data_IF_656344985927
#
_entry.id   IF_656344985927
#
_cell.length_a   1.000
_cell.length_b   1.000
_cell.length_c   1.000
_cell.angle_alpha   90.00
_cell.angle_beta   90.00
_cell.angle_gamma   90.00
#
_symmetry.space_group_name_H-M   'P 1'
#
loop_
_entity.id
_entity.type
_entity.pdbx_description
1 polymer ?
#
# COMPACT_ATOMS: atom_id res chain seq x y z
N UNK A 1 52.05 -12.44 -21.16
CA UNK A 1 50.54 -12.61 -21.57
C UNK A 1 49.13 -11.54 -21.87
N UNK A 2 48.69 -10.77 -22.92
CA UNK A 2 48.01 -9.52 -22.90
C UNK A 2 46.76 -9.75 -22.55
N UNK A 3 46.40 -10.25 -21.53
CA UNK A 3 44.71 -10.64 -21.11
C UNK A 3 44.04 -9.37 -20.28
N UNK A 4 45.01 -8.32 -19.89
CA UNK A 4 44.46 -6.95 -19.87
C UNK A 4 43.80 -5.94 -20.66
N UNK A 5 43.84 -6.57 -22.02
CA UNK A 5 43.46 -5.50 -22.90
C UNK A 5 41.82 -6.17 -23.47
N UNK A 6 41.68 -6.96 -23.45
CA UNK A 6 40.72 -7.66 -23.70
C UNK A 6 39.46 -8.05 -22.30
N UNK A 7 39.82 -7.51 -21.56
CA UNK A 7 39.23 -7.68 -20.11
C UNK A 7 38.45 -6.28 -19.73
N UNK A 8 39.15 -5.17 -20.25
CA UNK A 8 39.09 -3.86 -20.14
C UNK A 8 38.00 -3.45 -20.95
N UNK A 9 37.85 -3.92 -22.58
CA UNK A 9 37.33 -3.94 -23.24
C UNK A 9 35.66 -4.41 -23.33
N UNK A 10 36.08 -5.81 -22.52
CA UNK A 10 34.57 -6.68 -22.04
C UNK A 10 33.99 -5.63 -20.72
N UNK A 11 34.42 -5.24 -20.15
CA UNK A 11 33.93 -4.23 -18.81
C UNK A 11 33.45 -3.35 -19.52
N UNK A 12 34.40 -2.22 -20.74
CA UNK A 12 33.57 -1.10 -20.59
C UNK A 12 32.20 -1.79 -21.35
N UNK A 13 32.17 -2.33 -22.30
CA UNK A 13 31.25 -2.81 -23.08
C UNK A 13 29.76 -3.44 -22.13
N UNK A 14 30.56 -3.96 -20.99
CA UNK A 14 29.29 -3.93 -19.52
C UNK A 14 28.78 -3.15 -19.34
N UNK A 15 29.42 -1.95 -18.81
CA UNK A 15 28.73 -0.79 -18.30
C UNK A 15 27.89 -0.13 -19.15
N UNK A 16 28.30 0.06 -20.58
CA UNK A 16 27.69 0.37 -21.55
C UNK A 16 26.11 0.14 -21.47
N UNK A 17 26.00 -1.29 -21.81
CA UNK A 17 24.59 -1.91 -21.78
C UNK A 17 24.07 -1.84 -20.27
N UNK A 18 24.84 -1.61 -19.01
CA UNK A 18 23.73 -1.47 -18.18
C UNK A 18 23.45 0.08 -18.15
N UNK A 19 23.97 0.95 -18.11
CA UNK A 19 23.78 2.52 -18.73
C UNK A 19 22.52 2.78 -19.56
N UNK A 20 22.31 2.02 -20.80
CA UNK A 20 21.67 1.99 -21.25
C UNK A 20 20.35 1.39 -21.45
N UNK A 21 20.48 0.21 -20.48
CA UNK A 21 19.43 -0.66 -19.82
C UNK A 21 18.51 0.19 -18.68
N UNK A 22 19.08 1.20 -17.81
CA UNK A 22 18.98 1.98 -16.76
C UNK A 22 18.01 3.37 -16.99
N UNK A 23 18.82 3.37 -18.84
CA UNK A 23 18.66 4.48 -19.10
C UNK A 23 17.24 4.33 -19.84
N UNK A 24 16.95 3.34 -20.43
CA UNK A 24 15.57 2.89 -20.94
C UNK A 24 14.87 2.73 -19.84
N UNK A 25 14.70 1.98 -18.59
CA UNK A 25 13.82 2.34 -16.89
C UNK A 25 13.62 3.30 -17.24
N UNK A 26 14.36 4.52 -17.03
CA UNK A 26 13.95 5.85 -16.88
C UNK A 26 13.49 6.68 -17.78
N UNK A 27 13.17 6.27 -18.82
CA UNK A 27 12.52 6.93 -20.01
C UNK A 27 11.17 7.36 -19.55
N UNK A 28 10.78 8.76 -20.11
CA UNK A 28 9.73 9.29 -19.76
C UNK A 28 8.49 8.19 -20.61
N UNK A 29 7.39 8.22 -19.36
CA UNK A 29 6.14 7.76 -20.19
C UNK A 29 5.20 8.59 -21.27
N UNK A 30 4.74 7.69 -22.36
CA UNK A 30 3.51 8.58 -22.64
C UNK A 30 2.59 9.36 -22.02
N UNK A 31 2.14 10.85 -22.38
CA UNK A 31 1.25 11.52 -21.60
C UNK A 31 0.38 11.02 -21.28
N UNK A 32 -0.30 9.77 -22.24
CA UNK A 32 -1.60 8.64 -21.76
C UNK A 32 -1.05 8.21 -20.58
N UNK A 33 0.19 7.45 -20.12
CA UNK A 33 0.05 6.39 -19.25
C UNK A 33 0.18 7.28 -18.10
N UNK A 34 0.44 8.74 -18.42
CA UNK A 34 0.64 9.58 -16.87
C UNK A 34 -0.63 10.04 -16.38
N UNK A 35 -1.07 9.61 -15.50
CA UNK A 35 -2.47 9.55 -14.16
C UNK A 35 -1.98 11.36 -13.38
N UNK A 36 -2.96 11.96 -13.55
CA UNK A 36 -2.87 12.95 -12.91
C UNK A 36 -4.57 12.98 -11.86
N UNK A 37 -3.38 13.67 -10.19
CA UNK A 37 -4.85 13.90 -9.17
C UNK A 37 -4.62 14.64 -8.72
N UNK A 38 -5.74 15.77 -8.17
CA UNK A 38 -5.77 16.83 -7.35
C UNK A 38 -5.39 15.87 -6.41
N UNK A 39 -4.41 16.88 -5.50
CA UNK A 39 -4.46 16.94 -3.64
C UNK A 39 -4.55 18.59 -3.47
N UNK A 40 -5.66 18.75 -2.53
CA UNK A 40 -5.68 20.13 -2.86
C UNK A 40 -5.75 21.44 -3.88
N UNK A 41 -4.91 22.03 -3.77
CA UNK A 41 -4.51 22.80 -5.11
C UNK A 41 -3.59 22.51 -5.52
N UNK A 42 -2.94 21.76 -5.40
CA UNK A 42 -1.52 21.12 -6.39
C UNK A 42 -2.60 19.69 -7.12
N UNK A 43 -1.91 19.87 -8.61
CA UNK A 43 -1.97 18.34 -9.51
C UNK A 43 -0.55 17.88 -9.14
N UNK A 44 -1.24 16.58 -8.46
CA UNK A 44 0.04 15.51 -8.65
C UNK A 44 0.23 14.57 -10.02
N UNK A 45 1.39 14.67 -10.66
CA UNK A 45 1.07 13.20 -11.41
C UNK A 45 1.89 11.85 -11.06
N UNK A 46 1.42 10.73 -11.68
CA UNK A 46 1.47 9.50 -11.18
C UNK A 46 1.24 8.66 -11.99
N UNK A 47 2.33 7.79 -12.38
CA UNK A 47 2.01 6.21 -13.09
C UNK A 47 1.10 5.14 -12.12
N UNK A 48 0.52 4.16 -12.70
CA UNK A 48 -0.10 3.35 -12.18
C UNK A 48 1.13 2.09 -12.03
N UNK A 49 1.14 1.18 -10.58
CA UNK A 49 1.60 -0.08 -10.87
C UNK A 49 1.80 -0.99 -12.25
N UNK A 50 0.75 -0.99 -12.75
CA UNK A 50 0.24 -1.74 -14.47
C UNK A 50 1.19 -1.19 -15.04
N UNK A 51 1.28 0.39 -15.25
CA UNK A 51 2.32 1.13 -16.08
C UNK A 51 3.94 0.59 -15.63
N UNK A 52 3.78 0.48 -14.39
CA UNK A 52 5.21 0.49 -14.10
C UNK A 52 5.76 -0.97 -13.92
N UNK A 53 4.88 -2.53 -14.19
CA UNK A 53 4.57 -3.53 -14.54
C UNK A 53 5.24 -3.63 -16.06
N UNK A 54 4.34 -2.58 -17.13
CA UNK A 54 4.47 -3.17 -18.38
C UNK A 54 5.97 -2.26 -18.79
N UNK A 55 6.67 -1.74 -18.16
CA UNK A 55 8.22 -1.08 -18.34
C UNK A 55 9.21 -2.00 -17.92
N UNK A 56 8.71 -2.58 -16.96
CA UNK A 56 9.81 -3.79 -16.36
C UNK A 56 9.85 -5.07 -17.60
N UNK A 57 8.40 -5.03 -17.96
CA UNK A 57 8.62 -6.29 -19.14
C UNK A 57 9.10 -6.26 -20.27
N UNK A 58 8.65 -4.48 -20.74
CA UNK A 58 9.45 -3.97 -21.87
C UNK A 58 11.04 -3.95 -21.79
N UNK A 59 11.62 -3.76 -20.84
CA UNK A 59 13.01 -3.45 -20.52
C UNK A 59 13.87 -4.07 -20.54
N UNK A 60 13.33 -5.57 -19.36
CA UNK A 60 14.02 -6.93 -18.70
C UNK A 60 13.40 -7.76 -19.58
N UNK A 61 12.45 -7.68 -19.66
CA UNK A 61 11.60 -9.03 -20.23
C UNK A 61 10.93 -9.84 -18.60
N UNK A 62 10.08 -9.98 -18.66
CA UNK A 62 8.78 -10.99 -17.88
C UNK A 62 9.44 -11.81 -16.71
N UNK A 63 10.85 -12.55 -17.68
CA UNK A 63 11.30 -13.52 -16.63
C UNK A 63 12.72 -12.83 -15.70
N UNK A 64 12.63 -11.64 -15.94
CA UNK A 64 13.79 -10.95 -15.08
C UNK A 64 13.99 -9.58 -14.08
N UNK A 65 12.68 -9.84 -13.44
CA UNK A 65 12.11 -8.85 -12.25
C UNK A 65 11.56 -9.98 -11.77
N UNK A 66 11.54 -9.61 -10.24
CA UNK A 66 10.09 -10.07 -9.44
C UNK A 66 10.37 -9.06 -8.32
N UNK A 67 9.45 -9.34 -7.28
CA UNK A 67 9.13 -8.25 -5.76
C UNK A 67 8.81 -9.29 -5.22
N UNK A 68 9.39 -8.83 -3.70
CA UNK A 68 8.96 -9.88 -2.61
C UNK A 68 8.06 -8.57 -1.34
N UNK A 69 7.14 -8.56 -0.62
CA UNK A 69 6.71 -8.10 0.10
C UNK A 69 6.53 -8.52 1.66
N UNK A 70 6.77 -7.30 2.51
CA UNK A 70 6.94 -7.68 4.21
C UNK A 70 6.04 -6.71 3.85
N UNK A 71 4.36 -6.84 4.86
CA UNK A 71 3.93 -6.09 5.53
C UNK A 71 4.20 -5.67 6.94
N UNK A 72 3.77 -4.31 7.24
CA UNK A 72 4.14 -3.75 8.47
C UNK A 72 2.72 -3.22 8.95
N UNK A 73 2.92 -3.02 10.51
CA UNK A 73 1.44 -2.17 10.86
C UNK A 73 1.17 -1.08 10.06
N UNK A 74 1.58 -0.47 9.38
CA UNK A 74 1.32 1.05 9.22
C UNK A 74 1.77 1.26 7.87
N UNK A 75 2.27 0.18 6.64
CA UNK A 75 3.26 0.36 5.50
C UNK A 75 3.19 -1.42 5.39
N UNK A 76 3.66 -1.10 3.70
CA UNK A 76 4.45 -2.31 3.21
C UNK A 76 5.83 -2.28 3.06
N UNK A 77 6.73 -2.84 2.70
CA UNK A 77 8.37 -2.72 2.26
C UNK A 77 7.75 -3.65 0.98
N UNK A 78 8.18 -3.45 -0.42
CA UNK A 78 8.46 -3.67 -1.42
C UNK A 78 10.00 -3.98 -1.67
N UNK A 79 10.44 -5.24 -1.57
CA UNK A 79 12.03 -5.34 -1.99
C UNK A 79 11.38 -5.81 -3.71
N UNK A 80 11.93 -4.84 -5.01
CA UNK A 80 11.88 -5.30 -6.42
C UNK A 80 13.11 -5.33 -6.83
N UNK A 81 13.45 -6.89 -7.21
CA UNK A 81 15.03 -7.17 -7.98
C UNK A 81 14.78 -7.52 -9.23
N UNK A 82 16.04 -7.00 -10.20
CA UNK A 82 16.00 -7.01 -12.04
C UNK A 82 17.44 -8.33 -11.46
N UNK A 83 17.24 -8.43 -12.99
CA UNK A 83 18.40 -9.42 -13.77
C UNK A 83 18.90 -8.51 -14.81
N UNK A 84 20.12 -8.25 -14.40
CA UNK A 84 21.00 -7.46 -15.65
C UNK A 84 21.87 -8.68 -17.00
N UNK A 85 21.99 -8.03 -17.80
CA UNK A 85 22.69 -8.55 -18.73
C UNK A 85 23.51 -10.12 -18.55
N UNK A 86 24.09 -9.45 -17.55
CA UNK A 86 25.67 -10.36 -17.34
C UNK A 86 24.87 -11.06 -15.89
N UNK A 87 23.69 -11.53 -15.81
CA UNK A 87 23.35 -12.43 -15.14
C UNK A 87 23.08 -12.15 -13.79
N UNK A 88 23.66 -11.11 -13.13
CA UNK A 88 23.55 -10.58 -11.99
C UNK A 88 22.25 -9.73 -10.97
N UNK A 89 22.12 -9.78 -9.94
CA UNK A 89 21.03 -9.68 -9.53
C UNK A 89 21.13 -8.36 -8.55
N UNK A 90 20.24 -7.08 -9.00
CA UNK A 90 20.40 -6.09 -8.22
C UNK A 90 19.04 -5.96 -7.52
N UNK A 91 18.47 -5.85 -6.19
CA UNK A 91 17.88 -5.83 -5.15
C UNK A 91 17.68 -3.93 -4.40
N UNK A 92 16.45 -3.41 -4.61
CA UNK A 92 16.04 -2.29 -4.02
C UNK A 92 15.24 -1.89 -3.34
N UNK A 93 14.70 -1.43 -2.42
CA UNK A 93 13.40 -1.31 -1.26
C UNK A 93 12.67 0.01 -1.19
N UNK A 94 11.66 -0.45 -1.33
CA UNK A 94 10.65 0.88 -0.45
C UNK A 94 9.83 0.69 0.22
N UNK A 95 9.39 1.37 1.04
CA UNK A 95 7.57 1.48 1.34
C UNK A 95 6.95 2.06 1.40
N UNK A 96 5.58 1.60 1.22
CA UNK A 96 4.03 2.23 0.57
C UNK A 96 2.96 2.40 1.94
N UNK A 97 2.77 3.55 2.26
CA UNK A 97 1.69 3.74 3.41
C UNK A 97 0.74 3.04 3.30
N UNK A 98 -0.38 2.72 4.27
CA UNK A 98 -1.49 2.28 3.59
C UNK A 98 -2.28 3.82 4.29
N UNK A 99 -3.03 4.37 2.97
CA UNK A 99 -4.24 5.40 2.66
C UNK A 99 -5.28 5.39 4.02
N UNK A 100 -5.50 4.31 4.79
CA UNK A 100 -6.01 4.44 5.63
C UNK A 100 -7.74 4.92 4.75
N UNK A 101 -8.10 3.88 4.03
CA UNK A 101 -9.12 4.09 3.54
C UNK A 101 -10.44 2.79 4.12
N UNK A 102 -11.28 3.17 4.05
CA UNK A 102 -12.20 2.44 5.19
C UNK A 102 -12.81 0.68 4.90
N UNK A 103 -12.39 0.58 3.32
CA UNK A 103 -12.23 -0.84 3.49
C UNK A 103 -10.54 -1.36 3.32
N UNK A 104 -10.39 -2.36 4.64
CA UNK A 104 -9.26 -2.71 4.56
C UNK A 104 -8.60 -3.42 3.27
N UNK A 105 -8.73 -4.10 2.33
CA UNK A 105 -8.57 -4.83 1.26
C UNK A 105 -8.68 -3.54 0.54
N UNK A 106 -9.16 -2.50 0.18
CA UNK A 106 -9.04 -1.11 -0.85
C UNK A 106 -7.25 -0.62 -0.27
N UNK A 107 -7.29 -0.26 1.09
CA UNK A 107 -6.40 0.02 2.01
C UNK A 107 -4.82 -0.48 1.67
N UNK A 108 -4.84 -1.95 1.99
CA UNK A 108 -3.99 -2.87 1.85
C UNK A 108 -3.49 -2.98 0.10
N UNK A 109 -4.04 -3.01 -0.55
CA UNK A 109 -4.11 -2.95 -2.14
C UNK A 109 -3.10 -1.11 -2.11
N UNK A 110 -3.77 -0.61 -1.83
CA UNK A 110 -3.07 0.95 -1.99
C UNK A 110 -1.26 1.20 -1.39
N UNK A 111 -1.12 0.59 -0.27
CA UNK A 111 0.40 -0.01 0.13
C UNK A 111 1.20 -0.76 -0.48
N UNK A 112 0.66 -1.35 -1.09
CA UNK A 112 1.75 -2.78 -1.85
C UNK A 112 1.60 -1.98 -3.12
N UNK A 113 0.74 -1.17 -3.69
CA UNK A 113 0.85 -0.50 -5.20
C UNK A 113 1.88 0.81 -4.90
N UNK A 114 1.64 1.53 -3.69
CA UNK A 114 2.45 2.49 -3.33
C UNK A 114 4.29 1.90 -2.99
N UNK A 115 4.36 0.95 -2.10
CA UNK A 115 5.72 0.46 -2.17
C UNK A 115 5.82 -0.38 -3.15
N UNK A 116 5.79 -0.83 -4.35
CA UNK A 116 6.23 -1.28 -5.87
C UNK A 116 6.64 -0.46 -6.22
N UNK A 117 5.71 0.90 -6.51
CA UNK A 117 5.80 1.81 -7.36
C UNK A 117 7.14 2.72 -6.77
N UNK A 118 7.32 2.33 -5.36
CA UNK A 118 8.27 3.67 -4.83
C UNK A 118 9.85 2.66 -5.11
N UNK A 119 9.82 1.47 -4.67
CA UNK A 119 10.84 0.69 -4.88
C UNK A 119 11.63 0.97 -6.21
N UNK A 120 10.48 0.73 -7.37
CA UNK A 120 10.97 1.21 -9.06
C UNK A 120 11.69 2.54 -9.18
N UNK A 121 11.00 3.74 -8.62
CA UNK A 121 12.28 4.77 -8.95
C UNK A 121 13.08 5.08 -8.49
N UNK A 122 13.77 3.73 -7.43
CA UNK A 122 15.43 3.44 -7.34
C UNK A 122 15.58 3.04 -8.36
N UNK A 123 14.56 2.46 -9.35
CA UNK A 123 16.28 2.09 -10.76
C UNK A 123 15.50 3.41 -11.71
N UNK A 124 15.13 4.10 -11.60
CA UNK A 124 14.77 5.14 -12.40
C UNK A 124 13.38 5.50 -12.74
N UNK A 125 12.65 4.40 -12.49
CA UNK A 125 11.19 4.12 -13.11
C UNK A 125 10.53 5.42 -12.55
N UNK A 126 9.62 6.26 -14.02
CA UNK A 126 8.95 7.22 -13.16
C UNK A 126 9.20 8.77 -12.27
N UNK A 127 11.01 8.47 -12.30
CA UNK A 127 11.49 9.14 -11.02
C UNK A 127 11.42 10.61 -11.22
N UNK A 128 11.38 11.26 -12.68
CA UNK A 128 11.07 12.59 -13.03
C UNK A 128 9.79 12.66 -13.31
N UNK A 129 9.12 12.29 -12.82
CA UNK A 129 7.84 12.95 -11.99
C UNK A 129 7.72 13.29 -10.86
N UNK A 130 8.79 13.38 -10.35
CA UNK A 130 9.42 13.84 -8.40
C UNK A 130 9.36 15.55 -9.20
N UNK A 131 10.24 15.68 -10.50
CA UNK A 131 10.58 16.94 -10.80
C UNK A 131 11.77 17.57 -10.06
N UNK A 132 12.88 16.47 -9.53
CA UNK A 132 14.13 16.65 -9.00
C UNK A 132 15.01 16.51 -10.18
N UNK A 133 14.37 16.14 -11.57
CA UNK A 133 15.30 15.42 -13.04
C UNK A 133 15.82 14.09 -12.40
N UNK A 134 16.50 13.85 -13.51
CA UNK A 134 16.75 12.39 -13.52
C UNK A 134 18.39 13.00 -13.87
N UNK A 135 19.41 11.86 -13.55
CA UNK A 135 20.60 11.37 -14.08
C UNK A 135 21.03 11.68 -16.02
N UNK A 136 22.35 12.54 -15.92
CA UNK A 136 22.58 12.66 -17.39
C UNK A 136 22.97 12.02 -18.13
N UNK A 137 23.38 10.42 -18.04
CA UNK A 137 23.17 9.47 -18.85
C UNK A 137 22.51 8.96 -19.18
N UNK A 138 21.23 9.27 -18.70
CA UNK A 138 19.68 8.82 -18.83
C UNK A 138 19.51 9.64 -20.40
N UNK A 139 19.83 11.13 -20.44
CA UNK A 139 19.55 11.91 -21.66
C UNK A 139 20.59 11.76 -22.54
N UNK A 140 21.63 11.41 -22.70
CA UNK A 140 22.60 10.73 -23.64
C UNK A 140 22.85 9.46 -24.42
N UNK A 141 22.03 8.76 -23.55
CA UNK A 141 21.31 7.12 -23.75
C UNK A 141 20.44 7.38 -24.65
N UNK A 142 19.38 7.95 -24.29
CA UNK A 142 18.34 8.10 -25.06
C UNK A 142 18.10 8.96 -26.81
N UNK A 143 19.46 9.79 -26.97
CA UNK A 143 19.98 10.44 -28.05
C UNK A 143 20.33 9.15 -29.31
N UNK A 144 20.69 7.80 -28.57
CA UNK A 144 21.25 6.85 -29.41
C UNK A 144 20.15 5.60 -29.44
N UNK A 145 19.09 5.84 -30.61
CA UNK A 145 18.58 4.62 -30.03
C UNK A 145 18.91 3.46 -30.99
N UNK A 146 19.31 2.08 -30.49
CA UNK A 146 19.91 1.09 -30.98
C UNK A 146 18.76 0.15 -30.92
N UNK A 147 17.76 0.69 -30.17
CA UNK A 147 16.59 -0.64 -30.13
C UNK A 147 15.24 -0.16 -30.23
N UNK A 148 14.67 0.54 -32.07
CA UNK A 148 13.54 1.03 -32.52
C UNK A 148 13.60 -0.14 -34.05
N UNK A 149 13.51 -1.41 -33.46
CA UNK A 149 13.49 -2.97 -34.82
C UNK A 149 13.31 -4.04 -34.00
N UNK A 150 12.12 -4.14 -33.20
CA UNK A 150 11.02 -5.33 -33.35
C UNK A 150 10.13 -5.40 -32.60
N UNK A 151 9.02 -4.39 -32.68
CA UNK A 151 7.92 -4.52 -32.02
C UNK A 151 6.66 -3.77 -33.44
N UNK A 152 6.79 -4.29 -34.40
CA UNK A 152 5.42 -3.65 -35.29
C UNK A 152 5.14 -5.34 -36.18
N UNK A 153 4.19 -6.13 -35.42
CA UNK A 153 3.01 -6.56 -36.10
C UNK A 153 2.25 -7.36 -35.25
N UNK A 154 0.75 -6.78 -34.54
CA UNK A 154 0.02 -7.45 -34.42
C UNK A 154 -0.85 -6.54 -34.23
N UNK A 155 -1.46 -5.34 -35.35
CA UNK A 155 -2.78 -4.99 -35.17
C UNK A 155 -3.49 -5.43 -36.14
N UNK A 156 -4.91 -5.81 -35.39
CA UNK A 156 -6.09 -6.20 -35.91
C UNK A 156 -7.12 -5.15 -35.47
N UNK A 157 -7.69 -4.97 -36.60
CA UNK A 157 -9.00 -3.83 -36.11
C UNK A 157 -10.25 -4.05 -35.39
N UNK A 158 -10.78 -4.36 -34.21
CA UNK A 158 -12.22 -4.40 -33.75
C UNK A 158 -13.37 -3.48 -34.44
N UNK A 159 -13.88 -3.12 -35.06
CA UNK A 159 -14.97 -2.39 -35.40
C UNK A 159 -16.01 -1.67 -34.02
N UNK A 160 -15.92 -0.39 -34.13
CA UNK A 160 -17.15 -0.27 -32.65
C UNK A 160 -18.23 -0.08 -32.98
N UNK A 161 -18.84 -0.23 -32.70
CA UNK A 161 -21.24 0.21 -32.76
C UNK A 161 -20.96 0.95 -31.73
N UNK A 162 -22.01 2.20 -31.45
CA UNK A 162 -21.82 2.79 -30.54
C UNK A 162 -23.23 2.25 -29.51
N UNK A 163 -22.65 2.30 -28.17
CA UNK A 163 -24.01 2.49 -27.34
C UNK A 163 -24.42 4.20 -26.50
N UNK A 164 -25.09 4.55 -25.81
CA UNK A 164 -25.50 5.80 -25.93
C UNK A 164 -24.99 7.00 -25.37
N UNK A 165 -25.08 8.01 -25.15
CA UNK A 165 -24.81 8.89 -24.43
C UNK A 165 -25.49 9.62 -23.24
N UNK A 166 -25.01 9.45 -22.33
CA UNK A 166 -25.78 9.91 -20.90
C UNK A 166 -25.32 11.40 -20.62
N UNK A 167 -26.20 12.07 -20.88
CA UNK A 167 -26.53 13.66 -20.85
C UNK A 167 -26.29 14.01 -19.37
N UNK A 168 -25.30 15.40 -19.60
CA UNK A 168 -24.62 15.96 -18.40
C UNK A 168 -25.53 17.08 -17.48
N UNK A 169 -25.68 16.47 -16.09
CA UNK A 169 -26.33 17.47 -15.04
C UNK A 169 -26.06 18.23 -14.96
N UNK A 170 -26.40 19.55 -14.44
CA UNK A 170 -25.70 20.83 -14.43
C UNK A 170 -24.92 21.57 -13.50
N UNK A 171 -24.08 22.12 -13.67
CA UNK A 171 -23.11 22.84 -12.88
C UNK A 171 -23.64 23.78 -12.13
N UNK A 172 -23.83 23.73 -10.82
CA UNK A 172 -24.36 24.81 -9.84
C UNK A 172 -22.48 24.96 -9.30
N UNK A 173 -22.49 26.47 -9.43
CA UNK A 173 -21.43 27.19 -8.83
C UNK A 173 -21.36 27.82 -7.66
N UNK A 174 -20.35 27.66 -6.57
CA UNK A 174 -20.75 28.02 -5.19
C UNK A 174 -21.52 29.13 -4.37
N UNK A 175 -21.55 29.49 -3.48
CA UNK A 175 -20.44 30.42 -2.77
C UNK A 175 -19.90 30.06 -1.71
N UNK A 176 -18.77 30.59 -2.04
CA UNK A 176 -17.81 30.18 -0.28
C UNK A 176 -18.52 31.16 0.43
N UNK A 177 -18.74 30.39 1.94
CA UNK A 177 -19.12 30.65 3.30
C UNK A 177 -17.92 30.48 4.45
N UNK A 178 -17.44 31.21 5.26
CA UNK A 178 -16.60 30.98 6.24
C UNK A 178 -17.96 31.54 7.29
N UNK A 179 -17.88 30.40 8.32
CA UNK A 179 -18.61 30.56 9.65
C UNK A 179 -19.26 28.81 10.23
N UNK A 180 -18.86 29.37 11.46
CA UNK A 180 -19.45 27.71 12.32
C UNK A 180 -20.59 26.85 11.86
N UNK A 181 -19.95 26.57 10.71
CA UNK A 181 -21.66 25.89 10.43
C UNK A 181 -21.38 24.22 10.38
N UNK A 182 -22.55 23.68 10.30
CA UNK A 182 -22.48 21.94 9.95
C UNK A 182 -21.67 21.39 8.81
N UNK A 183 -21.13 20.03 8.93
CA UNK A 183 -20.60 20.03 7.43
C UNK A 183 -21.97 19.94 6.73
N UNK A 184 -21.65 20.14 5.46
CA UNK A 184 -22.34 20.34 3.82
C UNK A 184 -22.16 19.13 3.19
N UNK A 185 -20.95 18.91 3.18
CA UNK A 185 -20.75 17.55 2.55
C UNK A 185 -19.86 16.74 3.16
N UNK A 186 -19.92 15.65 2.80
CA UNK A 186 -19.28 14.22 2.88
C UNK A 186 -17.91 14.01 3.38
N UNK A 187 -16.82 15.00 2.63
CA UNK A 187 -15.62 15.48 2.93
C UNK A 187 -15.62 16.52 3.93
N UNK A 188 -16.59 17.30 3.67
CA UNK A 188 -16.49 18.26 4.94
C UNK A 188 -17.13 17.51 6.82
N UNK A 189 -17.25 16.43 6.36
CA UNK A 189 -18.13 15.99 7.63
C UNK A 189 -16.92 14.81 8.07
N UNK A 190 -16.40 14.12 7.22
CA UNK A 190 -14.71 13.38 7.49
C UNK A 190 -14.49 14.11 8.24
N UNK A 191 -13.47 15.37 7.51
CA UNK A 191 -12.47 16.44 8.47
C UNK A 191 -13.15 17.09 9.74
N UNK A 192 -14.21 16.89 9.85
CA UNK A 192 -14.91 17.48 11.40
C UNK A 192 -14.53 16.05 11.87
N UNK A 193 -14.97 15.11 11.89
CA UNK A 193 -14.93 13.92 12.29
C UNK A 193 -13.63 13.46 12.68
N UNK A 194 -12.49 14.00 11.98
CA UNK A 194 -11.20 13.55 12.03
C UNK A 194 -10.77 14.67 13.06
N UNK A 195 -11.01 15.81 13.29
CA UNK A 195 -10.84 16.84 13.90
C UNK A 195 -10.81 16.47 15.35
N UNK A 196 -11.92 15.94 15.38
CA UNK A 196 -13.01 15.85 16.78
C UNK A 196 -12.27 14.36 17.47
N UNK A 197 -11.80 13.46 16.73
CA UNK A 197 -10.92 12.60 17.01
C UNK A 197 -9.59 12.95 17.52
N UNK A 198 -8.95 13.13 16.60
CA UNK A 198 -7.32 13.89 17.31
C UNK A 198 -7.61 14.78 18.26
N UNK A 199 -8.68 15.49 18.71
CA UNK A 199 -8.88 16.43 20.03
C UNK A 199 -9.40 15.78 21.14
N UNK A 200 -10.08 14.76 21.09
CA UNK A 200 -10.69 14.35 22.36
C UNK A 200 -10.65 12.16 22.31
N UNK A 201 -9.92 11.89 21.20
CA UNK A 201 -10.03 10.44 21.31
C UNK A 201 -10.89 9.53 21.33
N UNK A 202 -11.84 9.85 20.69
CA UNK A 202 -13.52 9.61 20.78
C UNK A 202 -13.63 8.42 20.27
N UNK A 203 -13.14 7.87 18.46
CA UNK A 203 -13.26 7.05 17.84
C UNK A 203 -15.04 7.07 16.66
N UNK A 204 -15.49 8.18 16.80
CA UNK A 204 -16.13 8.57 16.20
C UNK A 204 -16.31 8.52 14.69
N UNK A 205 -15.18 8.36 14.49
CA UNK A 205 -15.34 8.45 12.96
C UNK A 205 -15.55 6.37 12.35
N UNK A 206 -15.04 4.94 13.41
CA UNK A 206 -15.93 3.99 13.53
C UNK A 206 -17.34 4.25 13.83
N UNK A 207 -17.57 4.82 15.14
CA UNK A 207 -19.20 4.64 15.66
C UNK A 207 -19.96 5.64 14.47
N UNK A 208 -19.48 6.48 13.81
CA UNK A 208 -20.52 7.06 12.64
C UNK A 208 -20.24 5.86 11.25
N UNK A 209 -19.13 5.40 10.63
CA UNK A 209 -19.23 4.66 9.87
C UNK A 209 -20.28 3.54 10.25
N UNK A 210 -19.94 2.64 11.20
CA UNK A 210 -20.89 1.75 11.38
C UNK A 210 -22.42 1.79 11.56
N UNK A 211 -22.57 3.20 12.40
CA UNK A 211 -24.39 3.50 12.29
C UNK A 211 -24.56 3.76 11.22
N UNK A 212 -23.73 4.18 10.44
CA UNK A 212 -24.71 4.95 8.27
C UNK A 212 -24.37 3.30 7.85
N UNK A 213 -24.01 2.17 8.35
CA UNK A 213 -23.71 1.20 7.17
C UNK A 213 -25.30 0.21 7.92
N UNK A 214 -25.87 1.04 8.74
CA UNK A 214 -26.72 0.02 9.32
C UNK A 214 -28.02 0.94 8.80
N UNK A 215 -27.83 2.10 8.58
CA UNK A 215 -29.11 3.06 7.41
C UNK A 215 -28.71 3.13 5.97
N UNK A 216 -28.17 1.49 5.74
CA UNK A 216 -27.69 1.40 4.25
C UNK A 216 -27.16 2.68 3.32
N UNK A 217 -26.43 4.10 4.01
CA UNK A 217 -25.99 4.73 3.61
C UNK A 217 -24.45 4.52 2.75
N UNK A 218 -23.84 5.08 1.12
CA UNK A 218 -23.18 4.91 0.45
C UNK A 218 -21.97 4.37 1.61
N UNK A 219 -20.62 3.04 1.08
CA UNK A 219 -20.06 2.91 1.72
C UNK A 219 -18.58 4.13 1.82
N UNK A 220 -18.65 5.07 1.12
CA UNK A 220 -17.83 6.20 1.17
C UNK A 220 -18.58 7.31 1.24
N UNK A 221 -17.83 7.97 2.98
CA UNK A 221 -18.60 9.53 3.15
C UNK A 221 -18.34 10.56 2.15
N UNK A 222 -17.60 10.34 1.73
CA UNK A 222 -17.42 11.38 -0.29
C UNK A 222 -19.02 11.11 -0.76
N UNK A 223 -19.71 10.12 -1.17
CA UNK A 223 -20.75 9.90 -1.96
C UNK A 223 -22.01 10.02 -0.86
N UNK A 224 -22.34 10.79 0.39
CA UNK A 224 -23.11 10.99 0.90
C UNK A 224 -23.76 12.19 0.55
N UNK A 225 -25.37 12.19 0.12
CA UNK A 225 -25.75 13.51 -0.23
C UNK A 225 -25.71 14.67 1.45
N UNK A 226 -26.51 15.64 1.14
CA UNK A 226 -26.64 16.63 2.05
C UNK A 226 -27.38 16.00 3.07
N UNK A 227 -28.64 14.99 2.71
CA UNK A 227 -29.40 14.51 4.14
C UNK A 227 -28.26 13.81 4.96
N UNK A 228 -28.15 13.13 4.42
CA UNK A 228 -27.04 11.99 4.88
C UNK A 228 -25.84 12.54 5.74
N UNK A 229 -25.66 13.56 5.13
CA UNK A 229 -24.18 14.03 5.64
C UNK A 229 -24.96 14.54 7.12
N UNK A 230 -26.18 15.50 7.06
CA UNK A 230 -26.77 15.86 8.01
C UNK A 230 -27.12 15.00 9.06
N UNK A 231 -27.65 13.90 8.70
CA UNK A 231 -28.24 12.64 9.57
C UNK A 231 -26.83 12.53 10.66
N UNK A 232 -25.56 12.32 9.78
CA UNK A 232 -24.75 11.24 10.20
C UNK A 232 -23.81 12.48 11.02
N UNK A 233 -23.94 13.80 10.80
CA UNK A 233 -23.22 14.89 11.51
C UNK A 233 -24.31 15.21 12.76
N UNK A 234 -25.96 14.84 13.29
CA UNK A 234 -26.54 14.80 14.08
C UNK A 234 -25.82 14.06 15.21
N UNK A 235 -26.10 12.61 14.47
CA UNK A 235 -25.68 11.53 15.45
C UNK A 235 -24.13 11.39 15.96
N UNK A 236 -23.34 12.37 15.23
CA UNK A 236 -21.84 12.14 15.84
C UNK A 236 -21.66 13.54 17.23
N UNK A 237 -22.64 13.98 16.96
CA UNK A 237 -22.81 15.50 17.86
C UNK A 237 -23.17 14.60 19.40
N UNK A 238 -24.29 13.62 19.17
CA UNK A 238 -25.49 12.85 20.09
C UNK A 238 -24.26 12.49 20.63
N UNK A 239 -23.31 11.38 19.99
CA UNK A 239 -21.90 10.32 20.27
C UNK A 239 -21.42 11.14 21.76
N UNK A 240 -20.61 12.26 21.04
CA UNK A 240 -19.85 13.51 21.57
C UNK A 240 -20.83 13.42 22.93
N UNK A 241 -21.96 14.23 23.40
CA UNK A 241 -22.62 14.52 24.17
C UNK A 241 -22.49 13.28 25.46
N UNK A 242 -22.83 11.94 24.71
CA UNK A 242 -23.24 10.73 25.26
C UNK A 242 -22.07 10.79 26.15
N UNK A 243 -20.64 10.98 25.44
CA UNK A 243 -19.19 10.27 25.73
C UNK A 243 -18.67 11.64 27.12
N UNK A 244 -19.23 12.74 26.76
CA UNK A 244 -18.88 13.93 28.01
C UNK A 244 -19.54 13.79 28.91
N UNK A 245 -21.01 13.25 28.94
CA UNK A 245 -21.98 13.07 30.18
C UNK A 245 -21.27 12.22 30.79
N UNK A 246 -20.81 10.95 30.14
CA UNK A 246 -20.48 10.01 31.31
C UNK A 246 -19.29 10.62 31.96
N UNK A 247 -18.58 11.18 31.21
CA UNK A 247 -17.05 12.02 31.95
C UNK A 247 -17.63 12.61 33.17
N UNK A 248 -18.23 13.71 32.99
CA UNK A 248 -18.72 14.58 33.91
C UNK A 248 -19.76 14.58 35.04
N UNK A 249 -19.65 13.06 35.80
CA UNK A 249 -20.35 12.34 36.55
C UNK A 249 -19.44 11.93 37.40
N UNK A 250 -18.59 12.37 38.30
CA UNK A 250 -17.86 11.97 39.59
C UNK A 250 -18.76 12.62 40.90
N UNK A 251 -20.06 11.53 41.09
CA UNK A 251 -20.77 11.59 42.28
C UNK A 251 -20.29 10.66 43.26
N UNK A 252 -19.76 11.71 44.46
CA UNK A 252 -19.24 10.40 45.53
C UNK A 252 -20.74 10.03 46.40
N UNK A 253 -19.91 8.41 46.27
CA UNK A 253 -21.32 7.54 47.12
C UNK A 253 -20.74 7.91 48.62
N UNK A 254 -21.77 9.06 49.15
CA UNK A 254 -21.21 8.67 50.75
C UNK A 254 -22.69 7.52 51.51
N UNK A 255 -22.80 7.22 52.46
CA UNK A 255 -23.29 6.05 52.59
C UNK A 255 -24.08 6.20 53.81
N UNK A 256 -25.23 5.70 53.00
CA UNK A 256 -26.62 5.46 54.58
C UNK A 256 -26.53 4.30 54.92
N UNK A 257 -26.74 4.48 55.87
CA UNK A 257 -26.95 3.25 56.91
C UNK A 257 -28.50 2.47 57.55
N UNK A 258 -28.44 1.07 57.47
CA UNK A 258 -29.34 0.57 58.46
C UNK A 258 -30.07 -0.59 57.71
N UNK A 259 -29.52 -1.81 58.46
CA UNK A 259 -29.46 -2.41 59.25
C UNK A 259 -29.59 -4.28 59.02
N UNK A 260 -29.21 -4.76 60.29
CA UNK A 260 -29.13 -6.19 60.65
C UNK A 260 -28.34 -7.44 60.16
N UNK A 261 -27.46 -7.67 60.87
CA UNK A 261 -27.40 -8.65 61.99
C UNK A 261 -27.09 -9.70 61.82
N UNK A 262 -26.02 -11.19 62.14
CA UNK A 262 -25.69 -11.52 63.23
C UNK A 262 -24.11 -12.29 62.59
N UNK A 263 -23.17 -11.76 62.91
CA UNK A 263 -22.49 -12.61 64.03
C UNK A 263 -21.30 -13.37 63.66
N UNK A 264 -20.01 -13.58 64.82
CA UNK A 264 -19.74 -13.90 66.10
C UNK A 264 -18.17 -13.64 65.81
N UNK A 265 -17.36 -13.17 66.94
CA UNK A 265 -15.79 -13.25 67.30
C UNK A 265 -15.24 -13.14 66.58
N UNK A 266 -13.50 -12.74 66.42
CA UNK A 266 -13.41 -12.14 68.18
C UNK A 266 -11.98 -11.55 67.97
N UNK A 267 -11.92 -10.69 68.65
CA UNK A 267 -10.79 -10.29 69.40
C UNK A 267 -9.07 -10.04 68.44
N UNK A 268 -8.45 -8.78 68.38
CA UNK A 268 -7.52 -8.15 68.93
C UNK A 268 -5.98 -8.31 68.63
N UNK A 269 -5.58 -7.85 67.41
CA UNK A 269 -3.67 -7.09 67.72
C UNK A 269 -3.75 -6.86 66.17
N UNK A 270 -3.16 -5.41 66.43
CA UNK A 270 -1.90 -4.89 65.30
C UNK A 270 -0.91 -4.53 66.48
N UNK A 271 0.47 -4.76 65.47
CA UNK A 271 1.24 -4.57 64.83
C UNK A 271 2.59 -4.57 64.22
N UNK A 272 3.28 -4.38 63.36
CA UNK A 272 3.18 -3.31 61.89
C UNK A 272 4.19 -4.07 61.42
N UNK A 273 4.27 -3.36 59.67
CA UNK A 273 5.38 -3.43 58.74
C UNK A 273 6.46 -4.07 58.95
N UNK A 274 6.43 -4.36 57.30
CA UNK A 274 7.33 -4.66 56.50
C UNK A 274 7.37 -4.40 55.16
N UNK A 275 7.83 -3.47 53.85
CA UNK A 275 8.00 -3.48 53.34
C UNK A 275 8.71 -4.59 52.17
N UNK A 276 8.08 -5.26 50.96
CA UNK A 276 8.26 -6.24 50.15
C UNK A 276 8.75 -5.51 48.36
N UNK A 277 9.63 -5.19 48.46
CA UNK A 277 10.22 -5.16 47.24
C UNK A 277 9.99 -6.08 45.82
N UNK A 278 8.89 -5.72 44.74
CA UNK A 278 9.33 -6.70 44.09
C UNK A 278 10.65 -7.39 43.18
N UNK A 279 10.90 -8.54 42.98
CA UNK A 279 11.98 -9.38 42.94
C UNK A 279 11.94 -8.97 40.96
N UNK A 280 12.74 -9.46 39.94
CA UNK A 280 12.86 -9.21 38.82
C UNK A 280 12.26 -10.69 38.01
N UNK A 281 11.94 -9.88 36.64
CA UNK A 281 11.34 -10.84 35.81
C UNK A 281 11.87 -11.74 35.12
N UNK A 282 12.01 -13.57 35.18
CA UNK A 282 12.35 -14.36 34.61
C UNK A 282 12.36 -14.25 33.46
N UNK A 283 13.36 -14.14 32.53
CA UNK A 283 13.15 -14.26 31.17
C UNK A 283 13.34 -16.13 31.06
N UNK A 284 12.39 -15.79 30.07
CA UNK A 284 11.66 -17.51 29.54
C UNK A 284 12.71 -17.73 28.06
N UNK A 285 14.10 -17.49 28.28
CA UNK A 285 14.54 -18.14 26.94
C UNK A 285 14.42 -19.49 25.72
N UNK A 286 13.60 -19.15 24.57
CA UNK A 286 12.94 -20.37 24.03
C UNK A 286 13.81 -21.15 23.78
N UNK A 287 13.78 -22.52 23.44
CA UNK A 287 14.22 -23.62 23.02
C UNK A 287 14.97 -23.73 21.61
N UNK A 288 16.41 -24.48 21.67
CA UNK A 288 16.65 -25.04 20.38
C UNK A 288 15.88 -25.27 19.27
N UNK A 289 15.78 -25.18 17.87
CA UNK A 289 15.13 -25.82 17.17
C UNK A 289 15.58 -27.02 16.86
N UNK A 290 15.27 -28.33 16.51
CA UNK A 290 16.43 -29.19 16.01
C UNK A 290 16.64 -29.09 14.81
N UNK A 291 17.93 -29.29 14.36
CA UNK A 291 18.01 -29.40 12.75
C UNK A 291 17.70 -30.19 11.71
N UNK A 292 16.66 -30.00 10.65
CA UNK A 292 16.08 -30.78 9.81
C UNK A 292 17.05 -31.26 8.72
N UNK A 293 17.46 -32.79 9.11
CA UNK A 293 18.92 -33.91 8.34
C UNK A 293 18.10 -33.45 7.02
N UNK A 294 19.17 -33.57 6.06
CA UNK A 294 19.21 -33.68 4.51
C UNK A 294 18.60 -34.86 4.12
N UNK A 295 17.47 -34.84 3.96
CA UNK A 295 17.16 -36.43 3.25
C UNK A 295 18.39 -36.87 1.74
N UNK A 296 18.46 -38.00 1.85
CA UNK A 296 19.52 -38.18 0.29
C UNK A 296 18.45 -38.44 -0.78
N UNK A 297 19.01 -38.24 -1.74
CA UNK A 297 18.67 -37.83 -3.00
C UNK A 297 18.38 -39.70 -3.63
N UNK A 298 17.20 -40.04 -3.89
CA UNK A 298 17.18 -41.52 -4.35
C UNK A 298 17.67 -41.21 -6.21
N UNK A 299 18.02 -41.96 -6.30
CA UNK A 299 18.66 -41.96 -8.33
C UNK A 299 17.30 -42.74 -8.63
N UNK A 300 17.58 -42.11 -10.23
CA UNK A 300 16.91 -42.56 -11.53
C UNK A 300 16.80 -43.73 -11.45
N UNK A 301 15.87 -44.33 -12.00
CA UNK A 301 15.67 -45.39 -12.61
C UNK A 301 14.76 -45.15 -14.01
N UNK A 302 16.02 -45.57 -14.69
CA UNK A 302 15.35 -45.60 -16.62
C UNK A 302 14.65 -47.09 -16.56
N UNK A 303 13.66 -46.70 -17.52
CA UNK A 303 12.87 -47.80 -18.43
C UNK A 303 12.64 -47.41 -19.62
N UNK A 304 13.53 -47.97 -20.99
CA UNK A 304 13.45 -48.44 -22.10
C UNK A 304 12.12 -48.03 -22.89
N UNK A 305 12.60 -47.20 -24.18
CA UNK A 305 12.18 -47.93 -25.32
C UNK A 305 10.94 -48.51 -25.83
N UNK A 306 9.70 -48.10 -26.05
CA UNK A 306 9.26 -49.03 -27.66
C UNK A 306 9.45 -47.79 -28.90
N UNK A 307 9.71 -48.82 -29.85
CA UNK A 307 9.58 -47.82 -30.78
C UNK A 307 8.80 -48.17 -31.67
N UNK A 308 7.97 -47.22 -32.55
CA UNK A 308 6.78 -47.48 -33.56
C UNK A 308 6.89 -46.08 -34.23
N UNK A 309 7.71 -47.08 -35.52
CA UNK A 309 7.83 -46.14 -36.62
C UNK A 309 6.33 -45.70 -37.70
N UNK A 310 6.49 -44.83 -37.93
CA UNK A 310 5.09 -44.61 -39.11
C UNK A 310 5.66 -43.36 -40.32
N UNK A 311 6.59 -43.82 -41.09
CA UNK A 311 6.76 -43.55 -42.15
C UNK A 311 5.16 -42.76 -43.04
N UNK A 312 5.62 -40.99 -43.79
CA UNK A 312 4.35 -41.16 -44.44
C UNK A 312 4.41 -41.13 -45.75
N UNK A 313 3.88 -41.26 -46.40
CA UNK A 313 3.79 -41.30 -48.31
C UNK A 313 3.21 -40.11 -48.30
N UNK A 314 4.04 -39.38 -49.46
CA UNK A 314 3.66 -38.26 -50.14
C UNK A 314 2.80 -38.54 -51.50
N UNK A 315 1.36 -38.03 -51.66
CA UNK A 315 1.17 -37.61 -52.43
C UNK A 315 1.26 -35.89 -52.89
#
# INVERSE_FOLDING_TARGET
>A
MPQTSLDLLSHENTMDQQLELFAALAAPFMPEEVRVRSQGARQLQYITARTVMNRLDDVLGPANWWDEYMPLENSVICRLTIRLPDRTTLTKSDAGGYAGMADSGDDDKSGFSDAFKRAAVKFGIGRYLYRDGVPRFVHEHMRHPSLAADATQHAQPSSQAPLPQAEPAPSSSRPAGDGPGAPQSGKALFAWIKKQDEQHGFGLLKTISDWAKRQDFPARMVQWNAEQVQKAFIEAQTVIQAIQTTQADPTPLSPTRGNGWKGSKGRDRVVPVESVVPDPVTETRPAPVPKREREPSQPRSGRNRSMSNNDPTPS
#
